data_IF_872569481853
#
_entry.id   IF_872569481853
#
_cell.length_a   1.000
_cell.length_b   1.000
_cell.length_c   1.000
_cell.angle_alpha   90.00
_cell.angle_beta   90.00
_cell.angle_gamma   90.00
#
_symmetry.space_group_name_H-M   'P 1'
#
loop_
_entity.id
_entity.type
_entity.pdbx_description
1 polymer ?
#
# COMPACT_ATOMS: atom_id res chain seq x y z
N UNK A 1 -3.53 -20.53 37.73
CA UNK A 1 -3.72 -19.39 36.80
C UNK A 1 -2.61 -19.20 36.31
N UNK A 2 -2.58 -19.81 34.96
CA UNK A 2 -1.43 -19.88 33.91
C UNK A 2 -0.97 -18.68 33.63
N UNK A 3 -0.25 -17.94 33.46
CA UNK A 3 0.32 -17.01 33.01
C UNK A 3 0.49 -17.19 31.20
N UNK A 4 -0.27 -17.23 30.63
CA UNK A 4 -0.11 -17.81 29.07
C UNK A 4 1.08 -16.92 28.79
N UNK A 5 2.35 -16.54 28.69
CA UNK A 5 3.17 -15.68 28.58
C UNK A 5 3.18 -15.25 26.83
N UNK A 6 2.57 -15.99 26.28
CA UNK A 6 2.23 -15.60 25.06
C UNK A 6 1.43 -16.15 24.45
N UNK A 7 0.10 -15.16 23.72
CA UNK A 7 -1.19 -15.65 23.00
C UNK A 7 -0.47 -16.25 21.68
N UNK A 8 0.31 -17.00 21.42
CA UNK A 8 0.54 -17.31 19.97
C UNK A 8 0.01 -18.73 20.43
N UNK A 9 -0.79 -19.23 19.16
CA UNK A 9 -2.04 -20.42 19.21
C UNK A 9 -0.95 -21.24 18.00
N UNK A 10 -0.06 -22.39 17.54
CA UNK A 10 -0.22 -23.31 16.82
C UNK A 10 -1.29 -23.41 15.59
N UNK A 11 -2.09 -24.15 16.40
CA UNK A 11 -3.50 -24.62 15.37
C UNK A 11 -4.62 -23.04 14.96
N UNK A 12 -4.38 -21.65 15.26
CA UNK A 12 -4.68 -21.05 15.11
C UNK A 12 -4.09 -20.51 13.69
N UNK A 13 -2.73 -20.30 14.17
CA UNK A 13 -1.62 -19.73 12.78
C UNK A 13 -1.65 -21.01 11.69
N UNK A 14 -1.69 -21.87 12.07
CA UNK A 14 -1.58 -23.08 10.68
C UNK A 14 -2.93 -22.98 10.38
N UNK A 15 -3.91 -22.56 10.81
CA UNK A 15 -5.29 -22.04 10.08
C UNK A 15 -5.26 -20.85 9.23
N UNK A 16 -4.86 -19.79 9.91
CA UNK A 16 -4.66 -18.70 9.01
C UNK A 16 -4.06 -18.49 8.21
N UNK A 17 -2.45 -19.32 8.38
CA UNK A 17 -1.75 -19.51 7.18
C UNK A 17 -1.83 -19.70 5.98
N UNK A 18 -2.38 -20.88 6.17
CA UNK A 18 -3.17 -21.85 5.31
C UNK A 18 -4.02 -21.38 4.50
N UNK A 19 -4.81 -20.10 5.06
CA UNK A 19 -5.83 -19.49 3.77
C UNK A 19 -4.92 -18.43 3.15
N UNK A 20 -3.69 -17.82 3.33
CA UNK A 20 -2.48 -16.74 3.14
C UNK A 20 -1.31 -17.40 1.71
N UNK A 21 -1.33 -18.79 2.28
CA UNK A 21 -0.12 -19.40 1.49
C UNK A 21 -0.18 -19.71 -0.35
N UNK A 22 -1.36 -19.68 -0.72
CA UNK A 22 -1.32 -19.39 -1.87
C UNK A 22 -0.72 -18.28 -2.91
N UNK A 23 -1.12 -16.86 -1.72
CA UNK A 23 -1.13 -15.79 -1.80
C UNK A 23 0.97 -15.49 -2.15
N UNK A 24 1.14 -16.07 -0.72
CA UNK A 24 2.87 -16.09 -0.18
C UNK A 24 3.54 -16.95 -1.72
N UNK A 25 2.93 -17.97 -1.82
CA UNK A 25 3.94 -18.78 -2.83
C UNK A 25 3.14 -17.99 -4.41
N UNK A 26 2.50 -17.03 -4.99
CA UNK A 26 2.54 -16.26 -5.74
C UNK A 26 3.77 -15.39 -5.85
N UNK A 27 3.26 -14.81 -5.19
CA UNK A 27 4.12 -13.46 -4.76
C UNK A 27 5.66 -13.82 -4.39
N UNK A 28 6.31 -15.16 -4.02
CA UNK A 28 7.63 -15.48 -4.00
C UNK A 28 8.18 -15.95 -5.76
N UNK A 29 6.97 -16.49 -6.64
CA UNK A 29 7.18 -16.71 -7.73
C UNK A 29 7.75 -15.85 -9.14
N UNK A 30 6.64 -14.73 -8.49
CA UNK A 30 6.76 -13.27 -9.50
C UNK A 30 7.77 -12.71 -8.66
N UNK A 31 8.17 -12.41 -7.39
CA UNK A 31 9.51 -11.98 -7.41
C UNK A 31 10.86 -12.82 -7.95
N UNK A 32 10.58 -14.50 -7.53
CA UNK A 32 11.55 -15.04 -8.46
C UNK A 32 11.83 -14.75 -10.05
N UNK A 33 11.16 -14.33 -10.06
CA UNK A 33 11.36 -14.54 -12.19
C UNK A 33 11.67 -12.50 -12.43
N UNK A 34 11.08 -11.52 -11.69
CA UNK A 34 11.14 -10.17 -11.78
C UNK A 34 12.75 -9.81 -10.92
N UNK A 35 13.58 -10.65 -10.14
CA UNK A 35 14.49 -10.32 -9.60
C UNK A 35 15.36 -11.61 -9.39
N UNK A 36 15.00 -12.30 -8.78
CA UNK A 36 16.13 -13.50 -8.54
C UNK A 36 16.63 -13.81 -9.64
N UNK A 37 16.01 -14.27 -10.61
CA UNK A 37 16.26 -15.31 -12.09
C UNK A 37 17.08 -14.19 -12.58
N UNK A 38 16.53 -12.68 -12.91
CA UNK A 38 17.65 -11.31 -13.45
C UNK A 38 18.89 -11.40 -12.60
N UNK A 39 19.18 -11.13 -11.71
CA UNK A 39 20.45 -11.05 -10.60
C UNK A 39 21.22 -12.32 -11.25
N UNK A 40 20.89 -13.53 -11.26
CA UNK A 40 21.55 -14.54 -10.93
C UNK A 40 21.83 -15.25 -12.36
N UNK A 41 21.15 -14.38 -13.24
CA UNK A 41 21.54 -15.19 -14.77
C UNK A 41 22.58 -14.10 -15.52
N UNK A 42 22.59 -12.77 -14.65
CA UNK A 42 22.82 -12.06 -15.05
C UNK A 42 24.81 -12.10 -15.38
N UNK A 43 25.60 -12.80 -15.00
CA UNK A 43 27.10 -13.29 -15.57
C UNK A 43 26.60 -14.04 -16.68
N UNK A 44 25.60 -14.76 -17.40
CA UNK A 44 25.20 -15.56 -18.40
C UNK A 44 25.03 -14.74 -19.49
N UNK A 45 24.11 -13.37 -19.44
CA UNK A 45 24.17 -12.77 -19.96
C UNK A 45 25.19 -11.38 -20.24
N UNK A 46 26.12 -11.33 -19.58
CA UNK A 46 27.40 -10.68 -19.92
C UNK A 46 28.17 -11.04 -20.65
N UNK A 47 28.43 -12.22 -20.36
CA UNK A 47 28.96 -13.91 -21.61
C UNK A 47 28.28 -13.63 -22.91
N UNK A 48 27.08 -13.42 -23.08
CA UNK A 48 26.33 -13.34 -24.44
C UNK A 48 26.92 -12.04 -25.23
N UNK A 49 26.50 -10.86 -24.12
CA UNK A 49 27.05 -9.71 -25.11
C UNK A 49 28.56 -9.30 -24.79
N UNK A 50 29.05 -9.77 -24.15
CA UNK A 50 30.49 -9.88 -24.77
C UNK A 50 31.44 -10.85 -25.72
N UNK A 51 30.51 -11.58 -26.13
CA UNK A 51 30.53 -12.53 -27.44
C UNK A 51 30.06 -12.21 -28.67
N UNK A 52 29.23 -11.31 -28.57
CA UNK A 52 28.42 -10.47 -29.55
C UNK A 52 29.01 -9.68 -30.19
N UNK A 53 30.17 -8.61 -29.32
CA UNK A 53 31.03 -7.63 -29.53
C UNK A 53 32.38 -8.01 -30.21
N UNK A 54 32.25 -8.89 -29.81
CA UNK A 54 33.68 -9.57 -30.41
C UNK A 54 33.40 -10.34 -31.73
N UNK A 55 31.94 -10.87 -32.37
CA UNK A 55 31.83 -11.18 -33.34
C UNK A 55 31.31 -10.25 -34.52
N UNK A 56 30.61 -8.94 -33.94
CA UNK A 56 30.81 -7.57 -34.81
C UNK A 56 31.68 -6.80 -35.29
N UNK A 57 33.40 -7.48 -34.52
CA UNK A 57 34.29 -6.51 -34.46
C UNK A 57 34.44 -4.79 -33.72
N UNK A 58 33.11 -4.61 -32.63
CA UNK A 58 33.11 -3.64 -32.37
C UNK A 58 33.88 -3.63 -31.12
N UNK A 59 35.20 -2.29 -31.35
CA UNK A 59 35.60 -2.47 -30.11
C UNK A 59 34.57 -1.60 -28.77
N UNK A 60 34.80 -2.57 -27.78
CA UNK A 60 34.34 -2.43 -26.72
C UNK A 60 35.46 -2.27 -24.97
N UNK A 61 35.26 -1.81 -24.44
CA UNK A 61 35.49 -1.91 -22.92
C UNK A 61 35.04 -2.41 -22.17
N UNK A 62 35.79 -3.47 -21.57
CA UNK A 62 35.39 -4.86 -20.65
C UNK A 62 35.08 -4.28 -18.92
N UNK A 63 35.64 -2.47 -18.63
CA UNK A 63 35.55 -2.27 -17.19
C UNK A 63 33.81 -1.87 -17.84
N UNK A 64 33.84 -0.90 -18.80
CA UNK A 64 32.52 -0.15 -19.34
C UNK A 64 31.16 -1.37 -18.93
N UNK A 65 31.43 -2.71 -19.63
CA UNK A 65 30.50 -3.62 -19.73
C UNK A 65 29.91 -4.03 -18.07
N UNK A 66 31.13 -4.04 -17.50
CA UNK A 66 31.14 -4.96 -15.95
C UNK A 66 30.25 -3.72 -15.39
N UNK A 67 30.63 -2.69 -15.30
CA UNK A 67 30.35 -1.03 -14.59
C UNK A 67 28.38 -1.05 -15.31
N UNK A 68 27.94 -1.63 -16.27
CA UNK A 68 26.58 -1.52 -16.61
C UNK A 68 25.78 -2.27 -15.89
N UNK A 69 26.50 -3.98 -16.23
CA UNK A 69 26.01 -4.69 -15.32
C UNK A 69 25.36 -4.46 -13.64
N UNK A 70 26.29 -3.49 -13.28
CA UNK A 70 26.47 -3.65 -11.73
C UNK A 70 25.34 -2.75 -11.69
N UNK A 71 25.34 -1.41 -12.24
CA UNK A 71 24.37 -0.74 -12.03
C UNK A 71 23.00 -0.53 -12.02
N UNK A 72 22.73 -1.80 -13.64
CA UNK A 72 20.98 -2.84 -14.02
C UNK A 72 20.94 -3.29 -12.59
N UNK A 73 21.83 -4.11 -11.86
CA UNK A 73 21.06 -4.68 -10.48
C UNK A 73 21.17 -4.05 -9.46
N UNK A 74 21.82 -2.92 -9.23
CA UNK A 74 21.84 -1.85 -8.49
C UNK A 74 20.58 -1.37 -8.31
N UNK A 75 20.14 -0.74 -9.66
CA UNK A 75 18.50 -0.35 -10.30
C UNK A 75 17.48 -1.09 -9.80
N UNK A 76 17.86 -2.27 -10.01
CA UNK A 76 16.56 -3.55 -9.54
C UNK A 76 16.77 -3.92 -8.30
N UNK A 77 17.41 -4.00 -7.67
CA UNK A 77 17.46 -4.09 -6.42
C UNK A 77 16.97 -3.07 -5.28
N UNK A 78 17.39 -2.08 -6.00
CA UNK A 78 17.00 -0.28 -4.53
C UNK A 78 16.27 0.20 -5.52
N UNK A 79 15.66 -0.05 -6.40
CA UNK A 79 14.57 0.91 -7.16
C UNK A 79 13.43 0.05 -6.42
N UNK A 80 12.41 0.22 -5.69
CA UNK A 80 11.19 0.01 -5.66
C UNK A 80 9.71 0.24 -7.56
N UNK A 81 10.45 0.92 -8.10
CA UNK A 81 9.35 0.79 -9.36
C UNK A 81 9.11 -0.52 -9.31
N UNK A 82 9.72 -1.11 -9.66
CA UNK A 82 9.08 -2.83 -10.66
C UNK A 82 8.02 -3.41 -9.35
N UNK A 83 8.57 -3.05 -8.69
CA UNK A 83 8.25 -4.45 -7.18
C UNK A 83 7.36 -3.18 -6.45
N UNK A 84 6.94 -2.50 -6.48
CA UNK A 84 6.16 -1.34 -5.76
C UNK A 84 4.60 -1.59 -5.93
N UNK A 85 4.28 -1.88 -6.76
CA UNK A 85 2.71 -2.18 -7.15
C UNK A 85 2.29 -3.88 -6.13
N UNK A 86 3.49 -4.81 -6.06
CA UNK A 86 3.35 -5.80 -5.59
C UNK A 86 3.40 -5.60 -4.04
N UNK A 87 4.46 -4.73 -3.47
CA UNK A 87 5.12 -4.49 -2.59
C UNK A 87 2.97 -3.68 -1.54
N UNK A 88 2.81 -2.76 -2.32
CA UNK A 88 1.24 -2.25 -2.06
C UNK A 88 0.52 -2.89 -2.23
N UNK A 89 0.00 -3.82 -3.22
CA UNK A 89 -1.48 -4.81 -3.54
C UNK A 89 -1.05 -6.17 -2.80
N UNK A 90 -0.05 -6.65 -1.99
CA UNK A 90 0.17 -7.86 -1.48
C UNK A 90 -0.57 -7.76 0.18
N UNK A 91 0.36 -6.57 0.92
CA UNK A 91 -0.14 -6.19 2.22
C UNK A 91 -1.52 -5.87 2.73
N UNK A 92 -2.26 -4.86 1.05
CA UNK A 92 -3.81 -4.84 1.16
C UNK A 92 -4.34 -6.32 0.71
N UNK A 93 -4.18 -7.03 0.06
CA UNK A 93 -4.87 -8.61 0.08
C UNK A 93 -4.65 -9.44 1.11
N UNK A 94 -3.38 -9.33 1.81
CA UNK A 94 -3.49 -10.12 2.90
C UNK A 94 -4.32 -9.33 4.75
N UNK A 95 -3.72 -8.48 4.55
CA UNK A 95 -4.91 -8.05 5.35
C UNK A 95 -6.39 -7.76 5.25
N UNK A 96 -6.78 -7.68 3.67
CA UNK A 96 -8.03 -8.61 3.30
C UNK A 96 -8.75 -9.55 3.44
N UNK A 97 -7.55 -10.89 3.48
CA UNK A 97 -8.04 -11.99 3.42
C UNK A 97 -8.02 -12.76 4.72
N UNK A 98 -6.93 -11.96 5.85
CA UNK A 98 -7.20 -12.43 7.13
C UNK A 98 -8.32 -11.63 8.05
N UNK A 99 -8.70 -10.24 8.13
CA UNK A 99 -9.64 -9.70 8.87
C UNK A 99 -11.28 -9.87 7.70
N UNK A 100 -11.07 -9.82 6.14
CA UNK A 100 -12.23 -9.17 5.68
C UNK A 100 -12.56 -10.36 5.74
N UNK A 101 -12.55 -11.68 5.48
CA UNK A 101 -13.06 -13.01 5.34
C UNK A 101 -13.89 -13.47 6.14
N UNK A 102 -13.44 -12.80 7.41
CA UNK A 102 -14.02 -13.33 8.66
C UNK A 102 -14.94 -12.88 8.62
N UNK A 103 -15.77 -11.70 7.78
CA UNK A 103 -17.09 -10.73 7.94
C UNK A 103 -18.11 -11.65 6.91
N UNK A 104 -17.87 -13.13 6.86
CA UNK A 104 -18.88 -13.64 5.84
C UNK A 104 -19.51 -14.15 6.96
N UNK A 105 -20.42 -13.94 7.00
CA UNK A 105 -21.52 -15.03 7.58
C UNK A 105 -21.20 -16.02 8.41
N UNK A 106 -21.04 -17.48 7.40
CA UNK A 106 -20.74 -18.74 8.05
C UNK A 106 -19.37 -18.64 8.69
N UNK A 107 -18.03 -17.81 8.07
CA UNK A 107 -17.19 -17.72 8.67
C UNK A 107 -17.11 -17.54 10.61
N UNK A 108 -18.21 -16.02 10.55
CA UNK A 108 -18.66 -15.53 11.78
C UNK A 108 -18.72 -16.64 13.14
N UNK A 109 -20.18 -17.45 12.61
CA UNK A 109 -20.73 -18.35 13.96
C UNK A 109 -20.17 -18.98 14.01
N UNK A 110 -18.92 -20.15 13.53
CA UNK A 110 -17.43 -20.52 13.75
C UNK A 110 -16.49 -19.75 14.82
N UNK A 111 -16.63 -18.40 14.39
CA UNK A 111 -15.43 -17.51 15.59
C UNK A 111 -15.89 -17.51 16.69
N UNK A 112 -17.21 -17.37 16.62
CA UNK A 112 -17.87 -16.89 18.04
C UNK A 112 -18.26 -18.52 19.03
N UNK A 113 -18.15 -18.94 18.70
CA UNK A 113 -17.69 -20.55 19.03
C UNK A 113 -16.17 -20.96 19.69
N UNK A 114 -15.55 -20.40 19.06
CA UNK A 114 -13.79 -21.01 19.01
C UNK A 114 -13.59 -20.89 20.23
N UNK A 115 -12.82 -21.78 21.51
CA UNK A 115 -12.22 -21.53 22.58
C UNK A 115 -10.90 -20.64 22.51
N UNK A 116 -10.89 -19.23 22.18
CA UNK A 116 -9.79 -18.78 21.70
C UNK A 116 -10.37 -17.10 22.21
N UNK A 117 -9.22 -16.64 22.71
CA UNK A 117 -9.71 -14.60 22.97
C UNK A 117 -9.74 -14.26 21.95
N UNK A 118 -10.29 -12.85 21.95
CA UNK A 118 -10.23 -11.88 20.78
C UNK A 118 -8.85 -11.33 20.79
N UNK A 119 -7.70 -11.51 21.80
CA UNK A 119 -6.64 -10.88 21.81
C UNK A 119 -5.66 -12.29 21.25
N UNK A 120 -5.91 -13.51 21.60
CA UNK A 120 -5.15 -14.45 20.51
C UNK A 120 -5.44 -14.36 19.07
N UNK A 121 -6.88 -14.35 18.91
CA UNK A 121 -7.40 -14.29 17.40
C UNK A 121 -6.22 -13.15 17.22
N UNK A 122 -6.69 -11.42 16.99
CA UNK A 122 -5.77 -10.70 16.61
C UNK A 122 -4.14 -10.66 16.39
N UNK A 123 -3.51 -11.20 17.64
CA UNK A 123 -2.49 -11.85 17.74
C UNK A 123 -2.08 -12.79 16.66
N UNK A 124 -2.25 -13.92 16.31
CA UNK A 124 -2.17 -14.88 15.74
C UNK A 124 -1.97 -14.28 14.27
N UNK A 125 -2.91 -13.06 13.55
CA UNK A 125 -3.57 -13.14 12.59
C UNK A 125 -2.24 -11.87 12.41
N UNK A 126 -2.11 -11.19 13.03
CA UNK A 126 -0.96 -10.23 12.85
C UNK A 126 0.37 -11.05 12.59
N UNK A 127 0.52 -12.14 13.28
CA UNK A 127 2.09 -12.61 13.06
C UNK A 127 1.84 -13.21 11.92
N UNK A 128 0.98 -14.06 11.47
CA UNK A 128 0.73 -14.39 10.23
C UNK A 128 0.76 -13.68 8.90
N UNK A 129 0.31 -12.39 9.16
CA UNK A 129 0.27 -11.46 7.90
C UNK A 129 1.78 -10.38 7.85
N UNK A 130 2.70 -10.71 9.35
CA UNK A 130 4.27 -10.09 9.40
C UNK A 130 4.77 -11.03 8.62
N UNK A 131 4.48 -12.55 8.99
CA UNK A 131 5.36 -13.97 8.18
C UNK A 131 4.81 -13.62 6.40
N UNK A 132 3.84 -13.01 6.46
CA UNK A 132 3.54 -13.61 4.79
C UNK A 132 4.19 -12.55 4.20
N UNK A 133 4.29 -11.32 4.57
CA UNK A 133 5.15 -10.21 3.69
C UNK A 133 6.44 -10.66 3.90
N UNK A 134 7.79 -10.70 4.85
CA UNK A 134 8.71 -11.49 4.91
C UNK A 134 9.32 -12.51 4.11
N UNK A 135 8.23 -13.71 4.26
CA UNK A 135 8.69 -14.63 3.99
C UNK A 135 9.02 -14.85 2.34
N UNK A 136 8.41 -14.18 1.27
CA UNK A 136 8.70 -14.46 -0.22
C UNK A 136 10.11 -14.00 -0.10
N UNK A 137 10.59 -12.37 0.43
CA UNK A 137 11.96 -11.45 0.01
C UNK A 137 12.75 -12.33 0.82
N UNK A 138 12.69 -13.48 2.01
CA UNK A 138 13.69 -14.33 2.38
C UNK A 138 13.89 -14.99 1.75
N UNK A 139 12.75 -15.68 1.24
CA UNK A 139 13.03 -17.14 0.02
C UNK A 139 13.82 -16.57 -1.29
N UNK A 140 13.60 -15.68 -1.77
CA UNK A 140 14.57 -14.80 -3.07
C UNK A 140 15.86 -14.32 -2.32
N UNK A 141 15.74 -13.76 -1.54
CA UNK A 141 17.35 -13.16 -0.80
C UNK A 141 18.36 -14.70 -0.77
N UNK A 142 17.79 -15.28 0.38
CA UNK A 142 18.55 -16.84 -0.08
C UNK A 142 19.14 -17.20 -1.07
N UNK A 143 18.34 -17.77 -2.02
CA UNK A 143 18.52 -17.86 -3.37
C UNK A 143 19.33 -17.07 -3.93
N UNK A 144 19.45 -15.67 -3.74
CA UNK A 144 20.22 -15.17 -4.16
C UNK A 144 22.29 -15.04 -3.60
N UNK A 145 21.67 -15.48 -2.08
CA UNK A 145 23.22 -15.46 -1.64
C UNK A 145 23.75 -16.84 -1.78
N UNK A 146 22.62 -18.08 -1.89
CA UNK A 146 23.35 -19.44 -2.50
C UNK A 146 23.99 -19.16 -3.79
N UNK A 147 23.68 -18.11 -4.66
CA UNK A 147 24.26 -18.43 -6.33
C UNK A 147 25.28 -17.47 -5.94
N UNK A 148 24.97 -16.36 -5.26
CA UNK A 148 26.49 -15.63 -4.56
C UNK A 148 27.79 -16.37 -3.92
N UNK A 149 27.42 -17.77 -3.62
CA UNK A 149 28.68 -19.03 -2.73
C UNK A 149 28.67 -19.98 -4.05
N UNK A 150 27.91 -20.22 -4.99
CA UNK A 150 28.53 -21.01 -5.80
C UNK A 150 28.59 -20.75 -7.21
N UNK A 151 28.83 -19.58 -7.28
CA UNK A 151 29.25 -19.07 -8.75
C UNK A 151 30.02 -17.59 -8.23
N UNK A 152 31.24 -17.92 -8.56
CA UNK A 152 32.14 -17.26 -7.49
C UNK A 152 32.39 -15.71 -8.83
N UNK A 153 32.19 -16.11 -9.94
CA UNK A 153 31.92 -14.40 -11.24
C UNK A 153 30.67 -13.31 -10.92
N UNK A 154 29.41 -14.33 -10.01
CA UNK A 154 28.40 -13.49 -10.02
C UNK A 154 28.91 -12.38 -8.29
N UNK A 155 30.16 -12.29 -7.85
CA UNK A 155 30.80 -11.01 -6.66
C UNK A 155 31.45 -10.47 -7.67
N UNK A 156 31.59 -10.28 -9.27
CA UNK A 156 31.68 -9.16 -10.34
C UNK A 156 30.87 -8.56 -9.82
N UNK A 157 29.30 -8.21 -10.34
CA UNK A 157 28.49 -7.88 -10.21
C UNK A 157 27.36 -7.69 -8.98
N UNK A 158 27.12 -8.12 -7.99
CA UNK A 158 26.54 -8.01 -6.66
C UNK A 158 27.48 -8.40 -5.63
N UNK A 159 27.23 -7.60 -4.20
CA UNK A 159 27.43 -8.44 -2.85
C UNK A 159 26.40 -9.02 -1.75
N UNK A 160 26.78 -9.60 -1.43
CA UNK A 160 25.85 -9.88 -0.05
C UNK A 160 25.10 -9.13 0.56
N UNK A 161 25.90 -7.85 0.90
CA UNK A 161 25.42 -6.36 1.43
C UNK A 161 24.08 -5.85 0.81
N UNK A 162 23.90 -5.69 -0.55
CA UNK A 162 22.75 -5.58 -1.28
C UNK A 162 21.99 -6.40 -1.64
N UNK A 163 21.86 -7.31 -1.29
CA UNK A 163 20.87 -8.56 -1.06
C UNK A 163 20.16 -8.56 0.66
N UNK A 164 20.80 -8.67 1.81
CA UNK A 164 20.81 -7.87 2.41
C UNK A 164 20.07 -6.58 2.75
N UNK A 165 20.17 -5.68 2.35
CA UNK A 165 19.60 -4.18 2.45
C UNK A 165 18.25 -4.58 1.32
N UNK A 166 18.36 -4.93 -0.07
CA UNK A 166 17.09 -5.65 -0.23
C UNK A 166 15.64 -5.93 0.41
N UNK A 167 16.07 -6.90 1.11
CA UNK A 167 15.30 -7.63 2.02
C UNK A 167 14.63 -6.47 2.93
N UNK A 168 15.67 -5.97 3.66
CA UNK A 168 15.34 -5.26 4.88
C UNK A 168 14.61 -4.14 4.16
N UNK A 169 14.91 -3.61 3.11
CA UNK A 169 13.81 -2.52 2.41
C UNK A 169 12.85 -2.77 2.25
N UNK A 170 12.78 -3.60 1.62
CA UNK A 170 11.48 -4.41 1.02
C UNK A 170 10.40 -4.86 2.26
N UNK A 171 10.99 -5.18 3.37
CA UNK A 171 10.23 -5.68 4.47
C UNK A 171 9.57 -4.20 5.20
N UNK A 172 10.62 -2.90 4.93
CA UNK A 172 10.09 -2.14 5.44
C UNK A 172 8.98 -1.51 4.71
N UNK A 173 8.90 -1.10 3.54
CA UNK A 173 8.21 -0.42 2.74
C UNK A 173 6.66 -1.26 2.82
N UNK A 174 6.52 -2.31 2.82
CA UNK A 174 5.76 -2.75 2.82
C UNK A 174 4.71 -3.21 4.80
N UNK A 175 5.66 -2.58 5.39
CA UNK A 175 5.15 -2.53 6.66
C UNK A 175 3.80 -1.20 7.54
N UNK A 176 4.37 -0.29 6.62
CA UNK A 176 3.20 1.24 6.87
C UNK A 176 1.96 0.49 6.38
N UNK A 177 1.92 -0.08 4.60
CA UNK A 177 0.71 -0.74 4.06
C UNK A 177 0.38 -1.88 4.58
N UNK A 178 0.89 -2.52 5.35
CA UNK A 178 0.22 -3.48 6.01
C UNK A 178 -0.77 -2.91 7.56
N UNK A 179 0.05 -2.57 8.04
CA UNK A 179 -0.53 -2.10 9.72
C UNK A 179 -1.87 -0.87 9.34
N UNK A 180 -1.56 0.16 8.16
CA UNK A 180 -3.04 0.72 7.49
C UNK A 180 -4.06 -0.20 7.20
N UNK A 181 -3.13 -1.01 5.73
CA UNK A 181 -4.41 -2.15 5.89
C UNK A 181 -5.26 -3.16 6.74
N UNK A 182 -4.78 -3.60 8.11
CA UNK A 182 -5.16 -4.44 8.98
C UNK A 182 -6.49 -3.33 9.76
N UNK A 183 -5.80 -2.24 9.74
CA UNK A 183 -6.76 -0.43 10.28
C UNK A 183 -7.97 -0.04 9.43
N UNK A 184 -7.94 -0.28 8.60
CA UNK A 184 -9.22 -0.33 7.32
C UNK A 184 -9.76 -1.55 7.42
N UNK A 185 -9.17 -2.90 7.90
CA UNK A 185 -9.73 -3.89 7.77
C UNK A 185 -10.84 -4.31 9.10
N UNK A 186 -10.47 -3.53 9.62
CA UNK A 186 -11.27 -3.55 11.35
C UNK A 186 -12.68 -2.48 11.20
N UNK A 187 -11.72 -1.34 10.54
CA UNK A 187 -13.00 -0.35 10.15
C UNK A 187 -14.43 -0.68 8.91
N UNK A 188 -13.41 -1.21 8.05
CA UNK A 188 -14.97 -1.77 7.29
C UNK A 188 -15.81 -3.26 7.43
N UNK A 189 -16.90 -3.14 7.12
CA UNK A 189 -18.05 -3.82 7.27
C UNK A 189 -17.90 -5.34 6.72
N UNK A 190 -17.59 -5.48 5.64
CA UNK A 190 -16.83 -6.57 5.01
C UNK A 190 -16.26 -6.35 3.69
N UNK A 191 -15.33 -7.46 3.09
CA UNK A 191 -14.24 -7.59 2.17
C UNK A 191 -14.14 -6.39 1.13
N UNK A 192 -15.17 -5.99 0.36
CA UNK A 192 -15.68 -5.09 -0.67
C UNK A 192 -14.39 -3.77 -0.19
N UNK A 193 -15.64 -3.39 0.42
CA UNK A 193 -15.30 -2.15 1.58
C UNK A 193 -13.90 -2.07 2.02
N UNK A 194 -13.46 -3.00 2.61
CA UNK A 194 -11.97 -2.60 3.19
C UNK A 194 -11.03 -2.59 1.85
N UNK A 195 -10.99 -3.54 0.40
CA UNK A 195 -10.15 -3.34 -0.31
C UNK A 195 -10.29 -1.31 -1.07
N UNK A 196 -11.81 -1.56 -1.24
CA UNK A 196 -12.02 0.00 -2.13
C UNK A 196 -11.43 1.15 -1.02
N UNK A 197 -12.26 0.72 0.36
CA UNK A 197 -11.76 1.81 1.05
C UNK A 197 -10.52 1.87 1.61
N UNK A 198 -9.60 0.89 1.72
CA UNK A 198 -7.99 0.98 2.06
C UNK A 198 -7.30 1.75 0.93
N UNK A 199 -8.12 1.31 -0.50
CA UNK A 199 -7.11 2.01 -1.90
C UNK A 199 -7.88 3.45 -1.72
N UNK A 200 -8.80 3.39 -1.78
CA UNK A 200 -8.97 5.46 -1.20
C UNK A 200 -8.11 5.99 -0.36
N UNK A 201 -8.12 5.52 1.02
CA UNK A 201 -7.41 6.46 1.81
C UNK A 201 -5.80 6.53 1.76
N UNK A 202 -5.54 5.25 1.24
CA UNK A 202 -4.04 5.58 0.69
C UNK A 202 -3.68 6.42 -0.35
N UNK A 203 -4.58 6.61 -1.18
CA UNK A 203 -4.26 7.63 -2.36
C UNK A 203 -4.82 9.26 -1.92
N UNK A 204 -5.41 9.01 -0.71
CA UNK A 204 -6.55 10.15 -0.62
C UNK A 204 -5.38 11.81 0.30
N UNK A 205 -4.92 11.26 0.66
CA UNK A 205 -3.86 12.53 1.07
C UNK A 205 -3.15 13.29 0.08
N UNK A 206 -2.77 12.61 -0.94
CA UNK A 206 -2.37 13.11 -1.85
C UNK A 206 -3.20 13.89 -3.07
N UNK A 207 -4.45 13.15 -2.96
CA UNK A 207 -4.96 13.87 -3.73
C UNK A 207 -6.33 14.89 -3.81
N UNK A 208 -6.18 14.61 -2.28
CA UNK A 208 -7.60 15.21 -1.56
C UNK A 208 -6.32 17.48 -1.38
N UNK A 209 -5.35 16.83 -1.31
CA UNK A 209 -4.55 17.87 -1.42
C UNK A 209 -4.12 18.84 -2.62
N UNK A 210 -4.15 18.02 -3.69
CA UNK A 210 -3.53 18.29 -4.83
C UNK A 210 -5.11 19.23 -5.52
N UNK A 211 -6.43 18.61 -5.04
CA UNK A 211 -7.94 19.41 -5.61
C UNK A 211 -7.92 20.14 -4.17
N UNK A 212 -7.38 20.79 -3.54
CA UNK A 212 -7.20 21.91 -2.40
C UNK A 212 -6.88 22.77 -3.07
N UNK A 213 -5.27 22.22 -3.73
CA UNK A 213 -4.34 23.48 -4.41
C UNK A 213 -5.01 24.19 -5.82
N UNK A 214 -5.57 23.02 -6.48
CA UNK A 214 -6.02 23.41 -7.56
C UNK A 214 -7.37 24.40 -7.34
N UNK A 215 -8.01 24.26 -6.40
CA UNK A 215 -9.09 25.18 -5.79
C UNK A 215 -8.86 26.41 -5.57
N UNK A 216 -7.51 26.63 -4.58
CA UNK A 216 -7.12 27.76 -4.08
C UNK A 216 -6.43 28.41 -5.29
N UNK A 217 -6.10 27.77 -6.30
CA UNK A 217 -5.34 28.56 -7.70
C UNK A 217 -6.52 29.14 -8.60
N UNK A 218 -7.46 28.37 -9.03
CA UNK A 218 -8.78 28.86 -9.41
C UNK A 218 -9.38 29.93 -8.81
N UNK A 219 -9.41 30.43 -6.69
CA UNK A 219 -9.91 31.28 -6.76
C UNK A 219 -8.34 32.49 -6.44
N UNK A 220 -7.69 32.54 -7.31
CA UNK A 220 -6.58 33.19 -7.41
C UNK A 220 -5.64 33.70 -6.50
N UNK A 221 -5.86 33.09 -4.97
CA UNK A 221 -5.32 32.88 -3.80
C UNK A 221 -3.69 32.56 -3.65
N UNK A 222 -3.04 31.81 -4.99
CA UNK A 222 -1.84 30.99 -4.93
C UNK A 222 -0.70 31.68 -5.21
N UNK A 223 -0.83 33.26 -5.38
CA UNK A 223 0.43 34.53 -5.10
C UNK A 223 0.57 34.16 -3.55
N UNK A 224 0.23 34.13 -2.74
CA UNK A 224 1.03 34.23 -1.13
C UNK A 224 0.89 33.04 -0.62
N UNK A 225 0.86 31.70 -1.30
CA UNK A 225 0.75 30.42 -0.66
C UNK A 225 1.79 29.15 -1.16
N UNK A 226 2.53 28.71 -0.94
CA UNK A 226 3.56 28.17 -1.22
C UNK A 226 3.26 26.27 -1.42
N UNK A 227 2.17 26.34 -2.61
CA UNK A 227 0.74 24.88 -2.54
C UNK A 227 1.98 23.47 -2.71
N UNK A 228 3.31 24.05 -3.35
CA UNK A 228 4.10 22.79 -3.57
C UNK A 228 4.21 22.38 -1.86
N UNK A 229 4.78 23.00 -1.02
CA UNK A 229 4.99 22.72 0.49
C UNK A 229 3.92 22.17 0.70
N UNK A 230 2.66 22.62 0.87
CA UNK A 230 1.50 21.81 0.95
C UNK A 230 1.01 20.89 0.49
N UNK A 231 1.45 20.00 -0.66
CA UNK A 231 1.27 19.10 -1.58
C UNK A 231 2.36 17.79 -0.83
N UNK A 232 3.56 18.70 -0.84
CA UNK A 232 4.82 17.63 -0.23
C UNK A 232 4.79 17.52 1.15
N UNK A 233 4.33 18.20 1.96
CA UNK A 233 3.93 18.00 3.37
C UNK A 233 2.76 16.97 3.61
N UNK A 234 1.81 17.16 2.99
CA UNK A 234 0.81 16.13 2.82
C UNK A 234 0.82 14.67 2.11
N UNK A 235 1.80 14.81 1.24
CA UNK A 235 2.43 13.22 0.92
C UNK A 235 3.09 12.34 1.67
N UNK A 236 3.60 13.21 2.39
CA UNK A 236 4.14 12.60 4.25
C UNK A 236 3.91 12.04 4.95
N UNK A 237 2.59 12.32 5.17
CA UNK A 237 1.54 11.68 6.03
C UNK A 237 1.14 10.23 5.44
N UNK A 238 0.80 10.30 4.23
CA UNK A 238 0.14 8.74 3.77
C UNK A 238 1.25 7.95 4.10
N UNK A 239 1.22 6.69 4.30
CA UNK A 239 1.49 4.88 4.02
C UNK A 239 2.48 5.10 3.03
N UNK A 240 2.11 5.45 1.99
CA UNK A 240 3.03 5.50 0.51
C UNK A 240 4.48 6.65 0.59
N UNK A 241 4.15 7.77 1.57
CA UNK A 241 5.54 8.35 1.18
C UNK A 241 6.76 7.45 1.98
N UNK A 242 6.55 6.32 2.25
CA UNK A 242 7.62 5.57 2.34
C UNK A 242 8.44 4.93 1.80
N UNK A 243 8.32 5.09 -0.13
CA UNK A 243 8.63 4.81 -0.68
C UNK A 243 9.68 6.55 -1.25
N UNK A 244 9.08 7.30 -0.84
CA UNK A 244 9.85 8.98 -1.26
C UNK A 244 10.75 8.69 -0.29
N UNK A 245 10.44 8.63 0.87
CA UNK A 245 11.85 9.16 1.76
C UNK A 245 12.82 8.08 2.43
N UNK A 246 13.24 6.91 1.37
CA UNK A 246 13.97 6.42 1.05
C UNK A 246 15.43 7.03 1.00
N UNK A 247 16.67 6.89 1.99
CA UNK A 247 17.67 7.49 1.61
C UNK A 247 17.93 8.80 2.27
N UNK A 248 16.64 9.19 2.84
CA UNK A 248 16.64 11.32 3.24
C UNK A 248 17.15 10.85 4.71
N UNK A 249 17.57 9.66 5.17
CA UNK A 249 17.93 9.85 6.81
C UNK A 249 17.15 8.89 7.80
N UNK A 250 17.92 8.81 8.60
CA UNK A 250 17.54 7.69 9.60
C UNK A 250 16.31 8.15 10.39
N UNK A 251 15.86 9.08 10.09
CA UNK A 251 14.64 9.57 10.76
C UNK A 251 13.67 9.29 10.37
N UNK A 252 13.44 9.03 9.09
CA UNK A 252 12.61 8.39 8.66
C UNK A 252 12.03 7.36 8.83
N UNK A 253 12.96 6.33 8.81
CA UNK A 253 13.15 4.89 9.30
C UNK A 253 12.47 5.10 10.33
N UNK A 254 12.52 5.35 11.38
CA UNK A 254 11.85 5.25 12.90
C UNK A 254 10.72 6.13 12.75
N UNK A 255 10.38 7.05 12.25
CA UNK A 255 8.77 7.77 11.98
C UNK A 255 7.90 6.87 11.47
N UNK A 256 8.48 6.02 10.16
CA UNK A 256 7.00 5.22 9.67
C UNK A 256 7.08 3.62 10.37
N UNK A 257 8.27 2.94 11.26
CA UNK A 257 8.44 1.75 11.70
C UNK A 257 6.96 2.54 13.34
N UNK A 258 7.35 3.41 13.51
CA UNK A 258 6.46 4.11 14.79
C UNK A 258 5.02 3.96 14.48
N UNK A 259 4.55 4.92 13.06
CA UNK A 259 3.23 5.44 12.73
C UNK A 259 2.42 3.69 12.30
N UNK A 260 3.27 2.70 12.02
CA UNK A 260 3.10 0.99 12.15
C UNK A 260 2.63 0.37 13.20
N UNK A 261 3.80 0.35 13.46
CA UNK A 261 3.11 0.24 15.32
C UNK A 261 2.19 1.09 15.81
N UNK A 262 2.04 2.17 16.21
CA UNK A 262 0.72 2.41 16.32
C UNK A 262 -0.91 2.39 15.43
N UNK A 263 -0.83 2.64 14.49
CA UNK A 263 -1.66 2.25 13.29
C UNK A 263 -2.09 0.57 14.23
N UNK A 264 -1.10 -0.49 14.21
CA UNK A 264 -1.63 -1.94 14.47
C UNK A 264 -2.16 -1.43 16.39
N UNK A 265 -1.71 -1.13 17.11
CA UNK A 265 -2.12 -0.72 18.45
C UNK A 265 -3.34 0.37 18.59
N UNK A 266 -4.23 0.85 17.19
CA UNK A 266 -5.49 1.39 17.08
C UNK A 266 -6.42 0.75 16.47
N UNK A 267 -5.92 -0.54 15.47
CA UNK A 267 -6.61 -1.67 15.13
C UNK A 267 -6.70 -2.60 16.39
N UNK A 268 -5.92 -3.09 16.63
CA UNK A 268 -5.85 -3.60 18.32
C UNK A 268 -7.23 -3.24 18.89
N UNK A 269 -7.37 -1.86 19.34
CA UNK A 269 -8.27 -1.41 20.18
C UNK A 269 -9.51 -1.49 19.94
N UNK A 270 -9.38 -1.04 18.30
CA UNK A 270 -10.89 -1.37 17.76
C UNK A 270 -11.27 -2.52 17.64
N UNK A 271 -10.55 -3.23 17.33
CA UNK A 271 -10.75 -5.32 17.21
C UNK A 271 -11.69 -5.43 18.49
N UNK A 272 -11.16 -5.09 19.66
CA UNK A 272 -11.74 -5.55 21.07
C UNK A 272 -12.85 -4.57 21.15
N UNK A 273 -13.20 -3.56 20.55
CA UNK A 273 -14.44 -2.75 20.94
C UNK A 273 -15.46 -3.29 19.75
N UNK A 274 -15.07 -3.72 19.04
CA UNK A 274 -16.22 -4.12 17.58
C UNK A 274 -17.14 -5.21 17.56
N UNK A 275 -18.22 -4.89 17.53
CA UNK A 275 -19.93 -5.05 17.97
C UNK A 275 -19.52 -5.92 16.58
N UNK A 276 -20.32 -7.22 17.08
CA UNK A 276 -19.88 -8.09 15.44
C UNK A 276 -21.37 -8.38 15.05
N UNK A 277 -23.01 -7.58 15.35
CA UNK A 277 -23.83 -7.75 15.13
C UNK A 277 -23.92 -6.80 13.59
N UNK A 278 -22.85 -5.91 13.39
CA UNK A 278 -22.97 -5.46 12.12
C UNK A 278 -22.03 -5.45 10.96
N UNK A 279 -21.65 -6.77 11.05
CA UNK A 279 -20.42 -7.32 9.92
C UNK A 279 -21.57 -7.47 8.39
N UNK A 280 -21.01 -7.04 7.74
CA UNK A 280 -21.60 -7.28 6.52
C UNK A 280 -22.33 -5.74 5.86
N UNK A 281 -22.28 -4.37 7.14
CA UNK A 281 -22.27 -3.50 6.45
C UNK A 281 -21.04 -2.50 5.63
N UNK A 282 -21.30 -1.42 5.42
CA UNK A 282 -19.70 -0.77 4.34
C UNK A 282 -18.95 -0.46 5.71
N UNK A 283 -19.56 0.10 6.65
CA UNK A 283 -18.43 0.50 7.89
C UNK A 283 -19.06 -0.28 9.10
N UNK A 284 -18.15 -0.59 9.87
CA UNK A 284 -18.46 -1.37 11.14
C UNK A 284 -18.98 -0.43 12.18
N UNK A 285 -18.33 1.07 12.28
CA UNK A 285 -19.04 2.09 13.08
C UNK A 285 -20.09 3.01 12.72
N UNK A 286 -21.15 3.80 13.24
CA UNK A 286 -22.06 3.61 12.54
C UNK A 286 -21.30 5.46 13.06
N UNK A 287 -20.66 6.03 13.54
CA UNK A 287 -20.12 7.40 13.66
C UNK A 287 -19.05 7.62 12.65
N UNK A 288 -18.63 6.76 12.36
CA UNK A 288 -17.65 6.57 10.65
C UNK A 288 -18.90 6.87 9.67
N UNK A 289 -19.78 7.04 9.31
CA UNK A 289 -20.90 6.82 8.27
C UNK A 289 -20.93 8.21 8.23
N UNK A 290 -21.22 9.07 9.28
CA UNK A 290 -20.89 11.00 9.10
C UNK A 290 -19.75 11.54 8.29
N UNK A 291 -18.61 10.93 8.85
CA UNK A 291 -17.57 10.80 8.70
C UNK A 291 -17.47 10.96 6.97
N UNK A 292 -17.20 9.63 6.46
CA UNK A 292 -17.29 9.17 5.25
C UNK A 292 -18.73 10.05 3.98
N UNK A 293 -19.44 9.95 4.71
CA UNK A 293 -20.08 11.27 3.73
C UNK A 293 -19.93 12.57 3.87
N UNK A 294 -19.99 13.30 4.69
CA UNK A 294 -18.78 14.24 4.59
C UNK A 294 -17.69 14.29 3.79
N UNK A 295 -16.69 13.28 3.78
CA UNK A 295 -15.35 13.15 2.99
C UNK A 295 -15.91 13.25 1.69
N UNK A 296 -16.66 12.48 1.36
CA UNK A 296 -17.09 11.95 -0.10
C UNK A 296 -17.82 13.08 -0.52
N UNK A 297 -18.77 13.67 -0.02
CA UNK A 297 -19.28 15.11 -0.16
C UNK A 297 -18.30 16.22 -0.94
N UNK A 298 -17.20 16.16 0.23
CA UNK A 298 -16.35 17.61 -0.08
C UNK A 298 -15.38 17.19 -0.82
N UNK A 299 -15.05 16.19 -1.24
CA UNK A 299 -13.94 15.55 -2.54
C UNK A 299 -14.60 15.81 -3.74
N UNK A 300 -15.87 15.25 -3.80
CA UNK A 300 -16.67 15.68 -4.81
C UNK A 300 -17.26 16.65 -5.31
N UNK A 301 -17.36 17.89 -4.70
CA UNK A 301 -17.20 19.31 -5.09
C UNK A 301 -16.20 19.82 -5.39
N UNK A 302 -14.83 19.76 -5.24
CA UNK A 302 -13.52 20.07 -4.81
C UNK A 302 -13.39 19.75 -6.46
N UNK A 303 -13.74 18.09 -6.95
CA UNK A 303 -13.58 17.26 -7.94
C UNK A 303 -14.15 18.29 -9.20
N UNK A 304 -15.59 18.15 -9.34
CA UNK A 304 -16.66 18.66 -10.17
C UNK A 304 -16.25 20.07 -10.19
N UNK A 305 -15.43 21.09 -9.37
CA UNK A 305 -14.99 22.48 -10.18
C UNK A 305 -13.49 22.66 -10.79
N UNK A 306 -12.46 21.21 -10.92
CA UNK A 306 -11.64 21.24 -11.29
C UNK A 306 -12.40 20.52 -12.72
N UNK A 307 -13.09 20.10 -12.87
CA UNK A 307 -14.06 18.83 -14.26
C UNK A 307 -14.76 20.16 -14.94
N UNK A 308 -15.64 21.20 -14.34
CA UNK A 308 -16.19 22.08 -14.80
C UNK A 308 -15.53 22.98 -15.53
N UNK A 309 -14.52 23.36 -14.45
CA UNK A 309 -13.69 24.36 -15.07
C UNK A 309 -12.61 23.89 -16.88
N UNK A 310 -12.47 22.66 -16.58
CA UNK A 310 -11.73 22.01 -17.46
C UNK A 310 -12.56 22.12 -19.06
N UNK A 311 -13.52 21.90 -18.44
CA UNK A 311 -14.92 21.50 -19.47
C UNK A 311 -14.70 23.44 -20.24
N UNK A 312 -15.26 23.91 -19.58
CA UNK A 312 -15.74 25.40 -19.99
C UNK A 312 -14.53 26.21 -20.05
N UNK A 313 -13.06 25.99 -20.11
CA UNK A 313 -12.16 26.70 -20.52
C UNK A 313 -12.22 27.47 -21.51
N UNK A 314 -12.45 27.02 -22.62
CA UNK A 314 -12.45 28.11 -23.96
C UNK A 314 -13.27 28.97 -23.60
N UNK A 315 -14.20 29.14 -22.69
CA UNK A 315 -15.77 30.05 -22.27
C UNK A 315 -15.63 30.96 -21.05
N UNK A 316 -14.40 30.80 -20.14
CA UNK A 316 -14.08 31.20 -19.14
C UNK A 316 -13.29 32.35 -19.25
N UNK A 317 -11.92 32.48 -19.92
CA UNK A 317 -11.38 32.85 -19.86
C UNK A 317 -11.37 34.56 -19.95
N UNK A 318 -12.49 35.03 -20.45
CA UNK A 318 -12.21 36.61 -20.47
C UNK A 318 -13.23 37.76 -19.60
N UNK A 319 -13.79 36.77 -18.43
CA UNK A 319 -14.59 37.12 -17.29
C UNK A 319 -14.46 36.43 -15.71
N UNK A 320 -14.24 37.20 -15.22
CA UNK A 320 -13.98 37.16 -13.73
C UNK A 320 -15.09 36.37 -13.05
N UNK A 321 -16.07 37.38 -13.35
CA UNK A 321 -17.55 36.87 -12.86
C UNK A 321 -17.91 35.15 -13.02
N UNK A 322 -18.06 35.17 -14.50
CA UNK A 322 -17.86 33.77 -15.06
C UNK A 322 -17.41 32.82 -14.55
N UNK A 323 -15.64 33.08 -14.50
CA UNK A 323 -14.95 32.13 -13.28
C UNK A 323 -15.99 31.49 -12.06
N UNK A 324 -15.90 33.04 -11.12
CA UNK A 324 -16.86 33.00 -10.37
C UNK A 324 -18.14 32.04 -9.76
N UNK A 325 -18.88 32.12 -11.07
CA UNK A 325 -19.84 31.79 -11.33
C UNK A 325 -19.86 29.79 -11.32
N UNK A 326 -18.87 29.73 -12.45
CA UNK A 326 -18.75 28.28 -12.54
C UNK A 326 -18.36 27.27 -11.39
N UNK A 327 -17.31 28.03 -10.34
CA UNK A 327 -17.10 27.87 -9.28
C UNK A 327 -17.85 27.51 -8.07
N UNK A 328 -18.76 28.11 -8.02
CA UNK A 328 -20.24 28.18 -7.00
C UNK A 328 -20.82 27.30 -7.68
N UNK A 329 -21.18 26.90 -9.31
CA UNK A 329 -22.30 25.88 -9.55
C UNK A 329 -21.01 24.57 -9.43
N UNK A 330 -19.66 24.35 -9.67
CA UNK A 330 -19.03 22.74 -9.39
C UNK A 330 -18.93 22.79 -7.76
N UNK A 331 -19.16 23.44 -7.08
CA UNK A 331 -19.27 22.80 -5.76
C UNK A 331 -20.84 22.74 -5.20
N UNK A 332 -21.94 22.94 -5.84
CA UNK A 332 -22.92 22.90 -5.56
C UNK A 332 -23.41 21.40 -6.04
N UNK A 333 -23.42 21.55 -8.03
CA UNK A 333 -23.20 20.19 -8.52
C UNK A 333 -22.57 19.10 -7.74
N UNK A 334 -21.35 19.27 -7.37
CA UNK A 334 -20.57 18.21 -6.88
C UNK A 334 -20.78 18.03 -5.20
N UNK A 335 -21.14 18.34 -4.72
CA UNK A 335 -22.15 18.25 -3.29
C UNK A 335 -22.66 17.26 -3.61
N UNK A 336 -24.30 18.04 -3.81
CA UNK A 336 -25.15 17.33 -4.26
C UNK A 336 -25.07 15.53 -4.93
N UNK A 337 -24.13 15.34 -5.89
CA UNK A 337 -24.22 14.37 -6.72
C UNK A 337 -23.06 13.31 -5.17
N UNK A 338 -21.89 14.27 -4.67
CA UNK A 338 -21.08 13.37 -3.48
C UNK A 338 -21.86 12.33 -2.21
N UNK A 339 -23.14 13.47 -1.57
CA UNK A 339 -23.82 13.67 -0.99
C UNK A 339 -24.68 12.51 -1.07
N UNK A 340 -25.88 12.16 -2.15
CA UNK A 340 -26.53 10.97 -2.64
C UNK A 340 -25.85 10.19 -2.92
N UNK A 341 -24.07 10.22 -4.03
CA UNK A 341 -23.38 8.94 -3.65
C UNK A 341 -23.02 8.03 -2.68
N UNK A 342 -22.79 8.96 -1.04
CA UNK A 342 -22.50 8.58 -0.47
C UNK A 342 -23.69 7.75 0.51
N UNK A 343 -24.64 8.28 0.43
CA UNK A 343 -25.76 8.22 0.76
C UNK A 343 -26.40 6.53 0.83
N UNK A 344 -26.06 6.39 -0.61
CA UNK A 344 -26.58 5.63 -1.37
C UNK A 344 -26.14 4.46 -1.72
N UNK A 345 -24.33 4.38 -1.22
CA UNK A 345 -23.51 3.33 -0.92
C UNK A 345 -23.88 2.97 0.63
N UNK A 346 -24.19 3.84 1.56
CA UNK A 346 -24.26 3.09 2.96
C UNK A 346 -25.55 2.54 2.72
N UNK A 347 -26.63 3.03 2.14
CA UNK A 347 -28.53 2.25 2.32
C UNK A 347 -28.19 1.24 1.66
N UNK A 348 -27.02 0.97 0.50
CA UNK A 348 -27.46 -0.40 -0.06
C UNK A 348 -26.83 -1.57 0.94
N UNK A 349 -25.74 -1.28 2.14
CA UNK A 349 -24.89 -2.20 2.21
C UNK A 349 -25.61 -2.38 3.94
N UNK A 350 -26.28 -1.56 4.35
CA UNK A 350 -27.39 -1.60 5.12
C UNK A 350 -27.70 -3.65 5.45
N UNK A 351 -27.47 -4.11 6.28
CA UNK A 351 -28.30 -5.42 6.30
C UNK A 351 -29.57 -5.00 6.94
N UNK A 352 -30.40 -5.80 5.57
CA UNK A 352 -32.15 -5.36 5.84
C UNK A 352 -32.56 -6.50 7.17
N UNK A 353 -32.79 -5.75 8.90
CA UNK A 353 -33.11 -6.55 9.90
C UNK A 353 -34.64 -7.25 9.20
#
# INVERSE_FOLDING_TARGET
MYLKILPFNKTLFKKDFNQVKILIFIMTIILFFNVTLFVVSRYGSYIKVKKSFIEQNVKYDEKDLIKDCKEDIAWRLEDPGVQSALMIAVPIGLAAILFGEEKRKKTFEVLAVMPYTRYEIFFNKLIVALVSIVLPFIINGVIMLLALGFISNLRMFYSMGQVIKWILHSIYCQLPILSFSILFGIITGNLISQLVLTGIFLIFPMGFSSLIAANLEFWGITQSLDLNNIYFTSVKFSPLAVYETIGQGVGYYFLYIAASIIMIIISKMLFDKSMWERNGELLQFENMEGFFKFGVTLCTALLMVVVLIAFLQNYIYDFYITRFLVLILGYILGGILGYIGAHFSIKLNKSKE
#
